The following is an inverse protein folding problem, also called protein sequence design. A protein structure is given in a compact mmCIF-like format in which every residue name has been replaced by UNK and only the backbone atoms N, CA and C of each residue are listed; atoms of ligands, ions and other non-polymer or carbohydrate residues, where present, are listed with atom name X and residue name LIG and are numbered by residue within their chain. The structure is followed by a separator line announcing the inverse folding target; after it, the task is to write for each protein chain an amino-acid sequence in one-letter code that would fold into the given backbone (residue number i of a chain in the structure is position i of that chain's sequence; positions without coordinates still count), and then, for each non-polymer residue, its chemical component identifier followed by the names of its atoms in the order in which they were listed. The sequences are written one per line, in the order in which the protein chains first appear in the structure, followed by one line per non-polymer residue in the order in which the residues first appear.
data_IF_688010859355
#
_entry.id   IF_688010859355
#
_cell.length_a   1.000
_cell.length_b   1.000
_cell.length_c   1.000
_cell.angle_alpha   90.00
_cell.angle_beta   90.00
_cell.angle_gamma   90.00
#
_symmetry.space_group_name_H-M   'P 1'
#
loop_
_entity.id
_entity.type
_entity.pdbx_description
1 polymer ?
#
# COMPACT_ATOMS: atom_id res chain seq x y z
N UNK A 1 -13.81 4.12 6.39
CA UNK A 1 -12.63 3.75 4.92
C UNK A 1 -12.31 5.17 4.34
N UNK A 2 -11.35 5.32 4.32
CA UNK A 2 -10.81 6.36 3.46
C UNK A 2 -11.33 6.32 2.21
N UNK A 3 -11.87 7.65 1.28
CA UNK A 3 -12.48 7.32 0.33
C UNK A 3 -10.78 7.26 -0.69
N UNK A 4 -10.65 6.03 -1.48
CA UNK A 4 -9.99 6.10 -1.77
C UNK A 4 -9.53 6.65 -3.29
N UNK A 5 -10.98 7.24 -4.26
CA UNK A 5 -11.15 8.10 -5.11
C UNK A 5 -10.68 9.37 -4.98
N UNK A 6 -11.43 9.71 -3.59
CA UNK A 6 -10.62 11.12 -3.27
C UNK A 6 -9.35 11.34 -2.85
N UNK A 7 -8.56 10.16 -2.41
CA UNK A 7 -6.94 9.97 -1.97
C UNK A 7 -6.25 10.77 -3.08
N UNK A 8 -7.24 9.78 -4.34
CA UNK A 8 -6.21 9.51 -5.42
C UNK A 8 -6.43 11.08 -6.27
N UNK A 9 -7.87 11.94 -6.29
CA UNK A 9 -7.96 13.30 -6.82
C UNK A 9 -7.18 14.37 -6.21
N UNK A 10 -7.24 14.22 -4.46
CA UNK A 10 -6.94 15.08 -3.78
C UNK A 10 -5.36 15.78 -3.37
N UNK A 11 -4.27 14.04 -3.70
CA UNK A 11 -3.26 14.17 -3.40
C UNK A 11 -2.63 13.89 -4.71
N UNK A 12 -1.72 14.99 -5.03
CA UNK A 12 -1.19 15.45 -6.55
C UNK A 12 -0.14 14.88 -6.26
N UNK A 13 0.48 14.18 -4.93
CA UNK A 13 2.12 14.23 -4.83
C UNK A 13 2.45 12.37 -5.04
N UNK A 14 1.02 12.04 -4.78
CA UNK A 14 1.21 10.36 -4.87
C UNK A 14 2.07 9.73 -6.33
N UNK A 15 3.16 9.20 -6.22
CA UNK A 15 3.79 8.91 -7.01
C UNK A 15 2.73 7.29 -7.79
N UNK A 16 3.02 7.09 -9.08
CA UNK A 16 2.35 6.00 -9.50
C UNK A 16 2.43 4.78 -8.77
N UNK A 17 3.33 4.37 -8.35
CA UNK A 17 3.84 3.15 -7.57
C UNK A 17 2.88 3.28 -6.29
N UNK A 18 2.63 4.54 -6.05
CA UNK A 18 2.03 4.45 -4.07
C UNK A 18 0.65 4.42 -4.34
N UNK A 19 -0.32 5.12 -6.09
CA UNK A 19 -1.41 5.16 -6.81
C UNK A 19 -1.78 3.81 -7.06
N UNK A 20 -0.68 2.78 -7.27
CA UNK A 20 -1.20 1.43 -7.40
C UNK A 20 -1.16 0.78 -6.28
N UNK A 21 -0.59 0.85 -5.29
CA UNK A 21 -0.48 0.29 -3.76
C UNK A 21 -2.13 -0.05 -3.24
N UNK A 22 -2.38 1.82 -3.60
CA UNK A 22 -3.63 2.21 -2.93
C UNK A 22 -4.38 1.10 -3.61
N UNK A 23 -4.91 1.04 -4.87
CA UNK A 23 -5.86 0.24 -5.36
C UNK A 23 -5.86 -1.03 -5.62
N UNK A 24 -4.22 -1.38 -5.48
CA UNK A 24 -4.38 -2.86 -4.75
C UNK A 24 -4.76 -3.20 -3.74
N UNK A 25 -4.44 -2.62 -2.21
CA UNK A 25 -4.91 -2.66 -1.18
C UNK A 25 -6.69 -2.50 -0.91
N UNK A 26 -7.27 -1.60 -1.96
CA UNK A 26 -8.74 -1.13 -1.91
C UNK A 26 -9.51 -2.60 -2.42
N UNK A 27 -8.93 -3.23 -3.72
CA UNK A 27 -9.54 -4.24 -4.13
C UNK A 27 -9.23 -5.68 -3.32
N UNK A 28 -8.41 -6.08 -2.66
CA UNK A 28 -7.95 -6.96 -1.63
C UNK A 28 -8.22 -6.96 -0.03
N UNK A 29 -8.57 -5.48 0.57
CA UNK A 29 -8.61 -5.04 1.99
C UNK A 29 -7.07 -5.17 2.44
N UNK A 30 -6.08 -6.39 2.50
CA UNK A 30 -5.32 -6.67 3.33
C UNK A 30 -4.19 -7.61 2.29
N UNK A 31 -2.93 -7.26 1.98
CA UNK A 31 -1.53 -7.75 1.24
C UNK A 31 -0.76 -8.11 2.21
N UNK A 32 0.07 -8.72 2.06
CA UNK A 32 1.38 -8.97 2.53
C UNK A 32 2.32 -8.30 1.66
N UNK A 33 3.66 -8.12 2.06
CA UNK A 33 4.55 -7.33 1.45
C UNK A 33 4.64 -8.35 -0.15
N UNK A 34 4.83 -9.78 0.25
CA UNK A 34 4.64 -10.33 -1.15
C UNK A 34 3.76 -10.49 -1.93
N UNK A 35 2.29 -10.37 -1.62
CA UNK A 35 1.57 -10.17 -2.40
C UNK A 35 1.53 -9.02 -3.29
N UNK A 36 1.77 -7.73 -2.92
CA UNK A 36 2.14 -6.52 -3.42
C UNK A 36 3.41 -6.84 -3.88
N UNK A 37 4.24 -7.45 -4.06
CA UNK A 37 5.55 -7.71 -5.05
C UNK A 37 5.75 -8.51 -6.15
N UNK A 38 4.29 -9.13 -5.93
CA UNK A 38 3.58 -10.17 -7.40
C UNK A 38 2.55 -9.62 -8.12
N UNK A 39 1.78 -8.86 -7.66
CA UNK A 39 0.54 -8.41 -7.81
C UNK A 39 1.15 -7.04 -8.77
N UNK A 40 2.01 -6.02 -8.06
CA UNK A 40 2.13 -4.61 -8.68
C UNK A 40 3.49 -4.57 -9.03
N UNK A 41 3.84 -5.96 -9.53
CA UNK A 41 5.21 -6.03 -10.27
C UNK A 41 6.35 -4.99 -10.31
N UNK A 42 6.61 -4.45 -9.09
CA UNK A 42 6.98 -3.48 -8.50
C UNK A 42 8.72 -3.84 -8.36
N UNK A 43 9.96 -3.10 -8.56
CA UNK A 43 10.93 -3.51 -7.90
C UNK A 43 10.53 -3.82 -6.07
N UNK A 44 11.58 -4.55 -5.40
CA UNK A 44 11.63 -4.47 -4.06
C UNK A 44 11.54 -3.14 -3.58
N UNK A 45 12.91 -2.55 -4.13
CA UNK A 45 13.21 -1.35 -3.14
C UNK A 45 11.89 -0.11 -3.93
N UNK A 46 11.37 -0.08 -4.97
CA UNK A 46 10.12 0.63 -5.36
C UNK A 46 9.30 0.83 -4.44
N UNK A 47 8.72 -0.93 -3.98
CA UNK A 47 7.38 -0.79 -3.29
C UNK A 47 7.74 -0.67 -1.67
N UNK A 48 8.98 -0.95 -1.16
CA UNK A 48 9.38 -0.58 0.16
C UNK A 48 9.00 0.95 0.35
N UNK A 49 9.57 1.59 -0.65
CA UNK A 49 9.88 3.39 -0.20
C UNK A 49 7.92 3.78 -0.47
N UNK A 50 7.53 3.32 -1.60
CA UNK A 50 6.00 3.52 -1.81
C UNK A 50 5.16 3.15 -0.57
N UNK A 51 5.35 2.02 -0.07
CA UNK A 51 4.68 1.56 1.19
C UNK A 51 5.38 2.52 2.22
N UNK A 52 6.23 2.86 2.53
CA UNK A 52 6.75 3.94 3.75
C UNK A 52 6.29 4.82 3.53
N UNK A 53 6.27 5.47 2.17
CA UNK A 53 5.63 6.89 2.13
C UNK A 53 4.00 6.76 2.56
N UNK A 54 3.38 5.79 1.95
CA UNK A 54 2.19 5.79 2.61
C UNK A 54 1.38 5.75 4.17
N UNK A 55 2.80 4.95 4.78
CA UNK A 55 2.41 4.66 6.04
C UNK A 55 2.05 6.04 6.29
N UNK A 56 3.45 6.74 6.16
CA UNK A 56 3.64 8.15 6.60
C UNK A 56 2.57 9.17 6.22
N UNK A 57 2.01 8.97 4.78
CA UNK A 57 0.58 9.96 4.86
C UNK A 57 -0.44 9.41 5.70
N UNK A 58 -0.41 7.73 6.54
CA UNK A 58 -1.46 7.70 7.43
C UNK A 58 -2.97 7.28 6.36
N UNK A 59 -2.26 6.69 4.78
CA UNK A 59 -3.58 6.24 3.68
C UNK A 59 -3.23 4.67 3.91
N UNK A 60 -2.36 3.63 4.61
CA UNK A 60 -2.23 2.39 4.74
C UNK A 60 -1.76 2.07 6.61
N UNK A 61 -2.02 1.31 6.85
CA UNK A 61 -1.47 0.84 8.29
C UNK A 61 -0.64 -0.80 7.79
N UNK A 62 0.36 -0.25 8.76
CA UNK A 62 1.25 -1.53 8.59
C UNK A 62 1.27 -2.78 9.66
N UNK A 63 1.16 -3.74 9.44
CA UNK A 63 0.50 -4.54 10.92
C UNK A 63 2.04 -5.49 10.23
N UNK A 64 2.19 -6.38 11.91
CA UNK A 64 3.03 -7.75 11.51
C UNK A 64 2.39 -8.96 11.36
N UNK A 65 2.34 -9.60 10.17
CA UNK A 65 1.65 -10.62 10.47
C UNK A 65 1.69 -11.94 11.37
N UNK A 66 0.49 -11.81 11.74
CA UNK A 66 0.47 -12.66 13.22
C UNK A 66 0.89 -14.21 12.28
N UNK A 67 1.60 -14.76 12.42
CA UNK A 67 2.41 -16.09 12.34
C UNK A 67 3.08 -16.18 10.86
N UNK A 68 3.31 -15.20 9.91
CA UNK A 68 4.36 -15.37 8.87
C UNK A 68 5.32 -13.78 9.37
N UNK A 69 6.05 -14.49 9.44
CA UNK A 69 7.23 -13.40 9.43
C UNK A 69 7.30 -11.97 8.45
N UNK A 70 6.52 -11.78 8.31
CA UNK A 70 5.83 -10.49 7.00
C UNK A 70 5.20 -9.51 7.38
N UNK A 71 5.36 -8.14 6.45
CA UNK A 71 4.65 -7.43 7.16
C UNK A 71 3.19 -7.45 6.21
N UNK A 72 1.97 -7.13 6.75
CA UNK A 72 0.56 -6.91 5.72
C UNK A 72 0.18 -5.21 5.98
N UNK A 73 -0.44 -4.91 4.72
CA UNK A 73 -1.17 -3.55 4.73
C UNK A 73 -2.30 -3.54 4.52
N UNK A 74 -3.03 -2.34 4.86
CA UNK A 74 -4.50 -2.13 5.27
C UNK A 74 -4.92 -1.02 4.94
N UNK A 75 -5.59 -0.01 4.01
CA UNK A 75 -6.09 1.10 3.92
C UNK A 75 -6.28 1.47 5.36
N UNK A 76 -6.50 2.77 5.80
CA UNK A 76 -7.15 3.18 7.25
C UNK A 76 -8.60 3.47 6.93
#
# INVERSE_FOLDING_TARGET
MKNIDFILESDETLKPSERLVLLLLEKHRMLYTNDLLALSNLSYKTLTDSLTALVLKSYVLKDTGKGRRQNCYRLV
#
